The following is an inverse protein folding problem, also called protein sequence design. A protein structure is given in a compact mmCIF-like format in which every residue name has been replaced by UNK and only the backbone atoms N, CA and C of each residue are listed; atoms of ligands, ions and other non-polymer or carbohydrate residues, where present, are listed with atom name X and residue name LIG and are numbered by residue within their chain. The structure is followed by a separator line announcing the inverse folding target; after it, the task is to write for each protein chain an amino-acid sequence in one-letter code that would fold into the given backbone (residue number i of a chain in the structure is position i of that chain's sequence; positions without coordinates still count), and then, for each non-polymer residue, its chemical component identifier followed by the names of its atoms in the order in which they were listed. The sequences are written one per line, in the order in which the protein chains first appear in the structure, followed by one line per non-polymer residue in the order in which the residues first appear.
data_IF_202797165689
#
_entry.id   IF_202797165689
#
_cell.length_a   1.000
_cell.length_b   1.000
_cell.length_c   1.000
_cell.angle_alpha   90.00
_cell.angle_beta   90.00
_cell.angle_gamma   90.00
#
_symmetry.space_group_name_H-M   'P 1'
#
loop_
_entity.id
_entity.type
_entity.pdbx_description
1 polymer ?
#
# COMPACT_ATOMS: atom_id res chain seq x y z
N UNK A 1 -14.65 -8.40 -10.39
CA UNK A 1 -12.91 -9.27 -10.87
C UNK A 1 -12.15 -8.47 -9.45
N UNK A 2 -11.91 -9.48 -8.81
CA UNK A 2 -10.97 -8.00 -8.13
C UNK A 2 -9.08 -7.88 -8.29
N UNK A 3 -8.76 -7.05 -8.94
CA UNK A 3 -7.58 -6.73 -9.10
C UNK A 3 -6.82 -7.24 -8.19
N UNK A 4 -5.68 -7.81 -8.57
CA UNK A 4 -4.97 -8.21 -7.54
C UNK A 4 -3.98 -7.12 -6.68
N UNK A 5 -3.77 -5.49 -7.53
CA UNK A 5 -3.54 -4.37 -6.83
C UNK A 5 -4.63 -4.08 -5.69
N UNK A 6 -6.07 -4.09 -5.77
CA UNK A 6 -6.76 -4.51 -4.84
C UNK A 6 -6.40 -4.82 -3.81
N UNK A 7 -6.69 -5.89 -4.15
CA UNK A 7 -6.25 -7.00 -3.04
C UNK A 7 -4.82 -6.88 -2.05
N UNK A 8 -3.65 -5.92 -2.82
CA UNK A 8 -2.78 -5.95 -2.11
C UNK A 8 -2.77 -4.62 -1.48
N UNK A 9 -3.42 -3.65 -1.81
CA UNK A 9 -3.40 -2.10 -1.34
C UNK A 9 -4.57 -2.12 -0.16
N UNK A 10 -5.27 -3.10 -0.16
CA UNK A 10 -6.33 -3.70 1.03
C UNK A 10 -5.39 -3.89 1.93
N UNK A 11 -4.53 -5.21 1.69
CA UNK A 11 -3.70 -5.65 2.76
C UNK A 11 -3.11 -4.31 3.93
N UNK A 12 -2.02 -3.25 2.58
CA UNK A 12 -1.73 -2.67 3.18
C UNK A 12 -2.22 -1.78 4.43
N UNK A 13 -3.54 -1.10 3.57
CA UNK A 13 -4.36 -0.57 4.26
C UNK A 13 -5.21 -1.02 5.62
N UNK A 14 -5.39 -2.11 5.43
CA UNK A 14 -5.77 -2.60 7.28
C UNK A 14 -4.46 -2.70 7.80
N UNK A 15 -3.05 -3.26 7.42
CA UNK A 15 -2.17 -3.15 8.12
C UNK A 15 -1.50 -2.10 8.58
N UNK A 16 -1.81 -0.31 7.92
CA UNK A 16 -1.34 0.95 8.63
C UNK A 16 -2.79 1.35 9.55
N UNK A 17 -4.32 1.53 9.26
CA UNK A 17 -5.69 2.10 9.96
C UNK A 17 -4.89 2.35 11.04
N UNK A 18 -5.06 1.53 11.83
CA UNK A 18 -4.52 1.88 13.13
C UNK A 18 -3.60 2.61 13.65
N UNK A 19 -2.59 2.60 13.16
CA UNK A 19 -1.36 3.47 13.38
C UNK A 19 -1.62 4.60 12.72
N UNK A 20 -2.18 5.17 11.64
CA UNK A 20 -2.25 6.35 10.90
C UNK A 20 -3.55 7.55 11.65
N UNK A 21 -4.34 6.40 12.31
CA UNK A 21 -5.56 7.02 13.19
C UNK A 21 -5.26 7.49 13.93
N UNK A 22 -3.98 6.54 15.32
CA UNK A 22 -3.35 7.26 16.00
C UNK A 22 -2.78 8.24 15.70
N UNK A 23 -2.06 8.68 14.76
CA UNK A 23 -1.18 9.81 14.18
C UNK A 23 -2.33 11.47 14.16
N UNK A 24 -3.52 11.25 14.13
CA UNK A 24 -4.95 11.71 13.89
C UNK A 24 -4.85 12.00 12.20
N UNK A 25 -4.52 11.00 12.00
CA UNK A 25 -4.71 10.66 10.14
C UNK A 25 -6.36 9.61 9.47
N UNK A 26 -7.18 10.28 8.71
CA UNK A 26 -8.49 10.07 8.30
C UNK A 26 -8.40 9.01 7.62
N UNK A 27 -9.54 8.66 6.43
CA UNK A 27 -9.32 7.45 5.80
C UNK A 27 -8.87 7.83 4.15
N UNK A 28 -9.04 9.10 4.01
CA UNK A 28 -8.39 10.01 2.86
C UNK A 28 -6.48 9.92 3.00
N UNK A 29 -5.97 10.23 3.90
CA UNK A 29 -4.65 9.56 4.35
C UNK A 29 -4.05 8.20 4.92
N UNK A 30 -5.38 7.12 4.77
CA UNK A 30 -5.10 5.90 4.98
C UNK A 30 -4.89 5.18 3.87
N UNK A 31 -5.77 5.91 2.59
CA UNK A 31 -5.74 5.37 1.12
C UNK A 31 -4.45 5.81 0.51
N UNK A 32 -3.94 7.26 0.47
CA UNK A 32 -3.29 7.58 -0.06
C UNK A 32 -1.97 7.15 0.41
N UNK A 33 -1.40 6.60 1.92
CA UNK A 33 -0.59 5.81 2.71
C UNK A 33 -0.25 4.59 1.58
N UNK A 34 -1.40 3.86 1.85
CA UNK A 34 -1.78 2.62 1.62
C UNK A 34 -1.52 2.65 -0.22
N UNK A 35 -1.33 3.19 -0.92
CA UNK A 35 -0.92 3.42 -2.71
C UNK A 35 -0.35 3.64 -2.67
N UNK A 36 0.37 4.78 -2.44
CA UNK A 36 1.78 4.92 -2.41
C UNK A 36 2.70 3.76 -1.93
N UNK A 37 2.66 3.09 -0.66
CA UNK A 37 3.55 1.54 -0.23
C UNK A 37 3.38 1.20 -0.99
N UNK A 38 1.98 0.54 -1.85
CA UNK A 38 2.03 -0.76 -2.51
C UNK A 38 2.68 -0.49 -3.62
N UNK A 39 2.35 0.70 -4.17
CA UNK A 39 3.61 1.28 -5.83
C UNK A 39 5.04 0.97 -5.38
N UNK A 40 5.38 1.84 -4.50
CA UNK A 40 7.00 1.46 -3.89
C UNK A 40 7.22 -0.04 -4.11
N UNK A 41 6.45 -0.87 -3.51
CA UNK A 41 6.35 -2.41 -3.63
C UNK A 41 6.56 -3.01 -4.99
N UNK A 42 5.82 -2.56 -5.88
CA UNK A 42 6.28 -3.03 -7.09
C UNK A 42 7.18 -2.46 -7.51
N UNK A 43 7.87 -1.08 -7.62
CA UNK A 43 8.55 -0.78 -8.14
C UNK A 43 9.98 -0.97 -7.74
N UNK A 44 10.47 -1.76 -6.57
CA UNK A 44 11.04 -2.86 -6.49
C UNK A 44 11.09 -4.00 -6.58
N UNK A 45 10.02 -4.71 -6.36
CA UNK A 45 10.26 -6.04 -6.74
C UNK A 45 10.20 -6.19 -8.42
N UNK A 46 9.70 -5.03 -9.53
CA UNK A 46 10.27 -4.85 -10.77
C UNK A 46 12.05 -4.63 -11.31
N UNK A 47 12.27 -3.51 -10.47
CA UNK A 47 13.88 -3.08 -10.49
C UNK A 47 15.00 -4.65 -9.86
N UNK A 48 14.41 -5.39 -8.56
CA UNK A 48 15.11 -6.79 -8.65
C UNK A 48 14.91 -7.61 -9.42
N UNK A 49 13.76 -7.78 -10.12
CA UNK A 49 13.07 -8.79 -11.15
C UNK A 49 14.33 -8.17 -12.33
N UNK A 50 15.00 -7.41 -12.28
CA UNK A 50 15.98 -7.09 -13.99
C UNK A 50 16.95 -6.95 -13.74
N UNK A 51 17.51 -7.08 -11.98
CA UNK A 51 19.16 -7.32 -11.74
C UNK A 51 19.33 -9.03 -11.85
N UNK A 52 18.50 -9.95 -12.24
CA UNK A 52 18.56 -11.22 -11.89
C UNK A 52 19.03 -11.75 -13.89
#
# INVERSE_FOLDING_TARGET
MSSPWVTSTDVVRYAIADTVRKLGGDEEAIDDIATAATYAIWCSAFTTGQSR
#
